data_IF_396383862462
#
_entry.id   IF_396383862462
#
_cell.length_a   1.000
_cell.length_b   1.000
_cell.length_c   1.000
_cell.angle_alpha   90.00
_cell.angle_beta   90.00
_cell.angle_gamma   90.00
#
_symmetry.space_group_name_H-M   'P 1'
#
loop_
_entity.id
_entity.type
_entity.pdbx_description
1 polymer ?
#
# COMPACT_ATOMS: atom_id res chain seq x y z
N UNK A 1 -19.89 -1.48 8.40
CA UNK A 1 -19.90 -2.48 9.80
C UNK A 1 -18.58 -3.01 10.15
N UNK A 2 -18.76 -2.93 11.59
CA UNK A 2 -17.67 -3.41 12.58
C UNK A 2 -17.33 -5.04 12.23
N UNK A 3 -16.26 -5.23 11.63
CA UNK A 3 -16.44 -6.70 12.12
C UNK A 3 -15.76 -7.05 13.11
N UNK A 4 -16.12 -8.61 13.44
CA UNK A 4 -15.73 -8.84 14.94
C UNK A 4 -14.72 -8.83 15.47
N UNK A 5 -14.01 -8.25 16.42
CA UNK A 5 -12.44 -8.40 17.02
C UNK A 5 -12.20 -6.75 16.49
N UNK A 6 -12.73 -5.61 15.94
CA UNK A 6 -12.58 -4.36 15.61
C UNK A 6 -11.81 -3.76 16.89
N UNK A 7 -10.67 -2.90 16.70
CA UNK A 7 -10.17 -2.21 17.84
C UNK A 7 -10.41 -0.57 17.60
N UNK A 8 -10.77 0.26 17.97
CA UNK A 8 -9.84 1.76 18.12
C UNK A 8 -9.19 2.02 18.98
N UNK A 9 -8.08 2.53 18.39
CA UNK A 9 -6.58 3.22 18.58
C UNK A 9 -6.53 4.95 18.18
N UNK A 10 -6.01 5.68 18.58
CA UNK A 10 -5.47 7.08 17.87
C UNK A 10 -6.82 7.10 17.29
N UNK A 11 -7.67 7.33 17.58
CA UNK A 11 -8.61 7.53 16.27
C UNK A 11 -9.12 6.85 15.68
N UNK A 12 -8.67 5.79 14.72
CA UNK A 12 -8.77 4.87 13.69
C UNK A 12 -9.45 3.39 13.85
N UNK A 13 -10.31 2.96 13.33
CA UNK A 13 -10.37 1.74 13.44
C UNK A 13 -9.75 1.06 12.63
N UNK A 14 -9.50 -0.44 13.58
CA UNK A 14 -8.54 -1.27 12.29
C UNK A 14 -8.61 -1.36 11.24
N UNK A 15 -9.84 -1.45 10.41
CA UNK A 15 -10.57 -1.85 8.83
C UNK A 15 -9.65 -0.04 8.15
N UNK A 16 -9.79 0.87 8.82
CA UNK A 16 -9.56 2.09 8.23
C UNK A 16 -7.89 2.57 8.34
N UNK A 17 -7.43 1.09 8.98
CA UNK A 17 -5.34 1.50 9.22
C UNK A 17 -5.18 0.06 7.93
N UNK A 18 -6.09 -0.52 7.47
CA UNK A 18 -5.83 -1.75 6.66
C UNK A 18 -5.70 -0.95 5.44
N UNK A 19 -6.81 -0.45 5.17
CA UNK A 19 -7.26 0.38 3.68
C UNK A 19 -6.28 1.89 3.73
N UNK A 20 -5.13 2.23 4.41
CA UNK A 20 -4.34 2.85 4.38
C UNK A 20 -2.95 2.34 4.29
N UNK A 21 -2.82 0.97 4.53
CA UNK A 21 -1.13 0.62 4.22
C UNK A 21 -0.50 0.87 2.73
N UNK A 22 -1.18 0.06 1.90
CA UNK A 22 -0.99 0.86 0.19
C UNK A 22 -0.28 2.00 0.13
N UNK A 23 -0.31 3.26 0.59
CA UNK A 23 -0.14 4.74 0.87
C UNK A 23 0.87 5.06 2.00
N UNK A 24 0.78 3.85 3.40
CA UNK A 24 1.68 3.70 4.05
C UNK A 24 2.71 3.22 3.26
N UNK A 25 2.93 2.53 3.11
CA UNK A 25 4.19 1.57 1.75
C UNK A 25 4.46 2.50 0.56
N UNK A 26 4.05 3.16 -0.21
CA UNK A 26 4.19 4.14 -0.63
C UNK A 26 5.14 6.14 -0.08
N UNK A 27 4.79 5.74 1.13
CA UNK A 27 5.35 7.55 1.78
C UNK A 27 4.03 8.50 1.33
N UNK A 28 2.82 8.23 1.01
CA UNK A 28 1.61 8.85 0.27
C UNK A 28 1.27 9.66 1.42
N UNK A 29 0.77 9.09 2.52
CA UNK A 29 0.10 9.58 3.59
C UNK A 29 0.75 10.89 4.27
N UNK A 30 -0.53 12.03 4.41
CA UNK A 30 0.00 13.32 4.77
C UNK A 30 0.19 13.04 6.81
N UNK A 31 1.34 14.10 7.22
CA UNK A 31 1.62 13.71 8.49
C UNK A 31 0.74 13.34 9.50
N UNK A 32 -0.56 13.94 9.48
CA UNK A 32 -1.72 13.40 10.52
C UNK A 32 -1.84 12.01 10.05
N UNK A 33 -2.17 11.83 8.89
CA UNK A 33 -2.60 10.11 9.12
C UNK A 33 -1.82 8.97 9.10
N UNK A 34 -0.05 9.48 8.53
CA UNK A 34 0.63 8.85 9.27
C UNK A 34 1.05 8.69 10.83
N UNK A 35 0.37 9.71 11.52
CA UNK A 35 1.22 9.83 12.89
C UNK A 35 -0.56 8.85 13.82
N UNK A 36 -1.50 9.06 13.36
CA UNK A 36 -2.71 8.20 13.05
C UNK A 36 -2.08 6.80 13.15
N UNK A 37 -2.35 6.55 11.89
CA UNK A 37 -1.83 4.90 11.55
C UNK A 37 -0.42 4.84 12.33
N UNK A 38 0.77 4.90 12.55
CA UNK A 38 1.95 4.50 13.47
C UNK A 38 1.17 4.64 14.86
N UNK A 39 0.65 5.65 15.82
CA UNK A 39 -0.19 5.68 16.70
C UNK A 39 -1.65 4.41 16.95
N UNK A 40 -1.81 3.72 15.58
CA UNK A 40 -2.84 2.77 15.98
C UNK A 40 -1.84 1.55 15.68
N UNK A 41 -1.05 1.23 14.80
CA UNK A 41 -0.03 0.24 15.06
C UNK A 41 0.43 -0.59 15.96
N UNK A 42 1.29 1.14 16.79
CA UNK A 42 1.77 0.42 18.05
C UNK A 42 1.15 0.18 19.57
N UNK A 43 -0.34 0.72 19.03
CA UNK A 43 -1.00 0.33 20.04
C UNK A 43 -2.00 -0.69 19.81
N UNK A 44 -2.22 -1.64 18.62
CA UNK A 44 -3.08 -2.91 18.26
C UNK A 44 -2.01 -3.80 17.94
N UNK A 45 -1.84 -5.19 18.86
CA UNK A 45 -0.97 -6.41 18.39
C UNK A 45 -1.56 -7.33 16.96
N UNK A 46 -2.87 -7.05 16.92
CA UNK A 46 -3.31 -7.38 15.54
C UNK A 46 -2.78 -6.41 14.53
N UNK A 47 -3.26 -5.22 14.37
CA UNK A 47 -2.28 -4.28 13.26
C UNK A 47 -1.03 -4.51 13.07
N UNK A 48 -0.05 -4.59 14.45
CA UNK A 48 1.58 -4.73 13.87
C UNK A 48 1.71 -5.89 13.20
N UNK A 49 1.06 -7.23 13.94
CA UNK A 49 1.23 -8.24 13.27
C UNK A 49 0.79 -8.21 11.90
N UNK A 50 -0.21 -8.14 11.61
CA UNK A 50 -0.69 -7.70 10.26
C UNK A 50 0.08 -6.74 9.46
N UNK A 51 -0.24 -5.38 9.89
CA UNK A 51 1.15 -4.86 9.44
C UNK A 51 2.48 -4.94 9.19
N UNK A 52 3.62 -5.79 9.70
CA UNK A 52 4.21 -6.16 9.51
C UNK A 52 4.54 -7.51 8.48
N UNK A 53 3.36 -8.39 8.43
CA UNK A 53 3.03 -9.37 7.65
C UNK A 53 2.90 -8.59 5.89
N UNK A 54 1.81 -7.99 6.03
CA UNK A 54 1.45 -6.90 4.63
C UNK A 54 3.12 -6.62 4.05
N UNK A 55 3.80 -5.39 4.31
CA UNK A 55 4.61 -5.03 4.29
C UNK A 55 5.78 -6.02 3.55
N UNK A 56 5.74 -6.91 4.33
CA UNK A 56 7.09 -8.26 3.86
C UNK A 56 6.10 -8.74 2.54
N UNK A 57 5.31 -9.00 2.16
CA UNK A 57 4.83 -9.34 1.01
C UNK A 57 4.90 -8.67 0.02
N UNK A 58 4.46 -7.49 0.05
CA UNK A 58 4.59 -5.86 -1.15
C UNK A 58 6.12 -6.01 -1.11
N UNK A 59 7.24 -5.65 -0.04
CA UNK A 59 8.54 -5.93 -0.16
C UNK A 59 9.17 -7.04 -0.99
N UNK A 60 8.38 -8.81 -0.69
CA UNK A 60 9.06 -9.61 -1.52
C UNK A 60 8.65 -9.56 -3.00
N UNK A 61 7.25 -8.69 -3.09
CA UNK A 61 6.87 -8.58 -4.69
C UNK A 61 7.90 -7.55 -5.52
N UNK A 62 8.22 -6.21 -4.41
CA UNK A 62 9.00 -5.17 -4.95
C UNK A 62 10.89 -5.71 -5.99
N UNK A 63 11.08 -6.67 -4.89
CA UNK A 63 11.99 -7.25 -5.08
C UNK A 63 12.16 -8.58 -6.12
N UNK A 64 11.31 -8.53 -7.12
CA UNK A 64 11.20 -9.91 -7.79
C UNK A 64 11.66 -8.97 -9.00
N UNK A 65 12.90 -9.93 -9.74
CA UNK A 65 13.09 -9.93 -10.92
C UNK A 65 12.18 -9.08 -12.38
N UNK A 66 12.29 -7.85 -12.57
CA UNK A 66 11.14 -7.68 -13.61
C UNK A 66 12.34 -7.55 -14.98
N UNK A 67 12.12 -8.54 -15.60
CA UNK A 67 12.59 -8.39 -17.18
C UNK A 67 12.70 -7.33 -17.87
N UNK A 68 13.69 -6.21 -18.65
CA UNK A 68 13.69 -5.42 -19.48
C UNK A 68 12.36 -5.41 -20.64
N UNK A 69 11.49 -4.98 -20.84
CA UNK A 69 10.26 -4.56 -21.64
C UNK A 69 11.53 -4.49 -23.29
N UNK A 70 11.57 -5.17 -23.84
CA UNK A 70 12.24 -5.45 -25.22
C UNK A 70 11.98 -4.24 -26.22
N UNK A 71 12.74 -3.15 -26.49
CA UNK A 71 12.46 -2.08 -27.25
C UNK A 71 11.26 -1.94 -28.48
N UNK A 72 11.30 -3.05 -29.47
CA UNK A 72 10.14 -2.85 -30.04
C UNK A 72 8.55 -3.09 -29.36
N UNK A 73 8.92 -3.56 -28.30
CA UNK A 73 7.77 -3.62 -27.71
C UNK A 73 7.18 -2.53 -26.83
N UNK A 74 8.27 -2.43 -26.45
CA UNK A 74 8.09 -0.63 -25.80
C UNK A 74 7.83 0.22 -26.48
N UNK A 75 8.36 0.58 -27.99
CA UNK A 75 7.90 1.53 -29.04
C UNK A 75 6.51 1.53 -29.85
N UNK A 76 6.19 0.27 -30.09
CA UNK A 76 4.74 -0.11 -30.46
C UNK A 76 3.65 0.43 -29.45
N UNK A 77 3.98 0.16 -27.79
CA UNK A 77 3.39 0.82 -26.96
C UNK A 77 3.15 2.09 -26.53
N UNK A 78 4.19 2.33 -27.08
CA UNK A 78 4.76 4.08 -27.09
C UNK A 78 4.00 4.99 -28.18
N UNK A 79 3.69 4.22 -29.43
CA UNK A 79 2.91 4.40 -30.66
C UNK A 79 1.25 4.75 -30.03
N UNK A 80 1.05 3.15 -29.93
CA UNK A 80 -0.18 2.88 -29.83
C UNK A 80 -1.09 4.21 -28.28
N UNK A 81 0.25 4.43 -27.54
CA UNK A 81 -0.38 4.89 -26.09
C UNK A 81 -1.09 6.62 -27.32
N UNK A 82 0.25 7.04 -27.92
CA UNK A 82 -0.13 8.36 -28.35
C UNK A 82 -1.13 8.47 -29.93
N UNK A 83 -2.05 7.46 -30.34
CA UNK A 83 -2.96 7.18 -31.29
C UNK A 83 -4.03 7.62 -30.22
N UNK A 84 -4.17 6.80 -28.97
CA UNK A 84 -5.45 6.63 -28.23
C UNK A 84 -5.74 8.19 -27.02
N UNK A 85 -4.22 8.61 -26.50
CA UNK A 85 -4.38 9.74 -25.84
C UNK A 85 -4.36 10.96 -26.72
N UNK A 86 -4.05 11.53 -28.18
CA UNK A 86 -4.28 12.46 -29.22
C UNK A 86 -5.82 12.73 -29.51
#
# INVERSE_FOLDING_TARGET
>A
MAHEGERRVSGLWCHQVLARLPDYLEGTLSPDELADVEGHVGGCDWCERFGGAYAGVVQGLRNVPVAAVPDPVADRLAARLAEELG
#
